data_IF_171582287649
#
_entry.id   IF_171582287649
#
_cell.length_a   1.000
_cell.length_b   1.000
_cell.length_c   1.000
_cell.angle_alpha   90.00
_cell.angle_beta   90.00
_cell.angle_gamma   90.00
#
_symmetry.space_group_name_H-M   'P 1'
#
loop_
_entity.id
_entity.type
_entity.pdbx_description
1 polymer ?
#
# COMPACT_ATOMS: atom_id res chain seq x y z
N UNK A 1 20.37 11.59 10.54
CA UNK A 1 21.24 10.40 9.86
C UNK A 1 20.07 10.45 8.45
N UNK A 2 18.56 10.59 8.65
CA UNK A 2 18.10 10.13 7.78
C UNK A 2 17.47 11.24 6.91
N UNK A 3 17.97 12.67 7.31
CA UNK A 3 18.16 13.83 6.62
C UNK A 3 19.05 14.26 6.04
N UNK A 4 20.22 13.33 6.07
CA UNK A 4 22.20 13.22 5.68
C UNK A 4 21.74 12.28 4.14
N UNK A 5 20.70 11.33 4.67
CA UNK A 5 20.35 10.31 3.46
C UNK A 5 19.66 11.01 2.50
N UNK A 6 18.87 11.44 2.70
CA UNK A 6 18.36 11.97 1.60
C UNK A 6 19.08 13.02 1.45
N UNK A 7 19.57 14.58 1.69
CA UNK A 7 20.21 15.18 0.53
C UNK A 7 21.62 14.62 0.32
N UNK A 8 21.98 13.27 0.37
CA UNK A 8 22.92 12.92 -0.18
C UNK A 8 22.39 12.04 -1.40
N UNK A 9 21.06 11.81 -1.39
CA UNK A 9 20.88 10.69 -2.29
C UNK A 9 19.75 11.77 -3.45
N UNK A 10 19.22 12.86 -2.61
CA UNK A 10 18.25 13.80 -3.34
C UNK A 10 18.80 15.08 -3.62
N UNK A 11 19.95 15.76 -2.96
CA UNK A 11 20.91 16.81 -3.07
C UNK A 11 21.29 17.00 -4.18
N UNK A 12 21.68 15.59 -5.03
CA UNK A 12 21.77 15.68 -6.54
C UNK A 12 21.10 15.20 -8.02
N UNK A 13 19.91 14.92 -7.39
CA UNK A 13 19.08 14.52 -8.58
C UNK A 13 17.44 15.64 -8.21
N UNK A 14 17.35 16.41 -8.70
CA UNK A 14 16.02 17.23 -8.12
C UNK A 14 15.05 16.25 -9.14
N UNK A 15 13.62 16.74 -8.61
CA UNK A 15 12.32 16.18 -9.36
C UNK A 15 12.41 15.74 -10.92
N UNK A 16 12.99 17.11 -11.71
CA UNK A 16 12.71 17.22 -12.77
C UNK A 16 13.51 15.60 -13.70
N UNK A 17 14.64 15.36 -13.55
CA UNK A 17 14.74 13.56 -14.41
C UNK A 17 13.56 12.61 -13.80
N UNK A 18 13.61 12.50 -12.80
CA UNK A 18 12.15 11.41 -12.23
C UNK A 18 10.90 11.60 -12.87
N UNK A 19 10.42 12.36 -12.69
CA UNK A 19 8.72 12.86 -13.51
C UNK A 19 9.25 12.91 -15.13
N UNK A 20 10.65 13.26 -15.66
CA UNK A 20 10.68 13.29 -17.42
C UNK A 20 10.52 11.62 -18.01
N UNK A 21 11.33 10.62 -16.28
CA UNK A 21 11.19 9.41 -16.98
C UNK A 21 10.28 8.72 -17.03
N UNK A 22 9.26 9.31 -15.96
CA UNK A 22 7.40 8.45 -15.64
C UNK A 22 7.09 9.10 -16.81
N UNK A 23 6.80 10.40 -17.26
CA UNK A 23 5.92 11.02 -18.19
C UNK A 23 7.10 10.64 -19.29
N UNK A 24 8.24 10.34 -20.36
CA UNK A 24 8.70 10.69 -21.31
C UNK A 24 7.70 9.19 -22.22
N UNK A 25 7.22 8.24 -21.84
CA UNK A 25 6.46 7.12 -22.55
C UNK A 25 5.01 6.70 -21.54
N UNK A 26 4.26 8.18 -21.16
CA UNK A 26 2.98 7.84 -20.89
C UNK A 26 1.91 9.14 -21.43
N UNK A 27 0.91 8.71 -21.68
CA UNK A 27 -0.12 9.77 -21.98
C UNK A 27 -0.94 10.38 -21.40
N UNK A 28 -0.92 12.17 -21.37
CA UNK A 28 -1.55 12.45 -20.08
C UNK A 28 -3.44 12.28 -20.24
N UNK A 29 -3.78 11.92 -19.24
CA UNK A 29 -5.59 12.23 -19.64
C UNK A 29 -6.06 13.48 -19.01
N UNK A 30 -7.07 13.80 -19.52
CA UNK A 30 -7.96 14.96 -20.10
C UNK A 30 -9.53 15.06 -20.49
N UNK A 31 -10.37 15.74 -20.52
CA UNK A 31 -11.58 15.64 -21.04
C UNK A 31 -11.68 14.73 -22.38
N UNK A 32 -10.36 15.05 -23.02
CA UNK A 32 -10.18 14.95 -24.28
C UNK A 32 -9.65 13.71 -24.77
N UNK A 33 -8.91 12.89 -23.69
CA UNK A 33 -8.28 12.17 -23.56
C UNK A 33 -7.96 11.01 -22.71
N UNK A 34 -8.80 10.16 -23.08
CA UNK A 34 -9.45 9.10 -21.73
C UNK A 34 -10.62 9.65 -21.10
N UNK A 35 -11.42 9.94 -21.86
CA UNK A 35 -12.55 10.96 -20.98
C UNK A 35 -13.34 10.50 -19.75
N UNK A 36 -13.02 8.78 -19.64
CA UNK A 36 -13.87 8.10 -18.67
C UNK A 36 -12.93 8.30 -17.67
N UNK A 37 -11.87 7.98 -17.09
CA UNK A 37 -10.44 8.02 -16.68
C UNK A 37 -10.56 9.25 -16.23
N UNK A 38 -10.80 10.68 -17.26
CA UNK A 38 -10.46 11.77 -16.78
C UNK A 38 -11.84 12.26 -15.31
N UNK A 39 -13.03 11.86 -16.30
CA UNK A 39 -14.33 11.79 -14.93
C UNK A 39 -14.38 11.05 -13.94
N UNK A 40 -13.75 10.02 -13.93
CA UNK A 40 -14.27 9.43 -12.42
C UNK A 40 -12.86 9.65 -11.46
N UNK A 41 -11.62 10.08 -12.22
CA UNK A 41 -10.90 10.96 -11.32
C UNK A 41 -11.10 11.96 -10.46
N UNK A 42 -12.10 13.23 -11.66
CA UNK A 42 -12.71 13.95 -10.70
C UNK A 42 -13.33 14.32 -10.04
N UNK A 43 -14.42 12.82 -10.29
CA UNK A 43 -15.18 12.38 -8.86
C UNK A 43 -14.57 12.21 -7.39
N UNK A 44 -13.32 11.52 -7.82
CA UNK A 44 -12.60 11.14 -6.70
C UNK A 44 -12.22 12.31 -5.37
N UNK A 45 -11.25 12.79 -6.61
CA UNK A 45 -10.58 14.24 -6.20
C UNK A 45 -11.83 15.24 -5.34
N UNK A 46 -13.16 15.59 -6.03
CA UNK A 46 -14.46 16.07 -5.43
C UNK A 46 -14.56 15.45 -3.67
N UNK A 47 -14.97 13.68 -4.08
CA UNK A 47 -15.27 12.85 -2.66
C UNK A 47 -14.32 12.86 -1.79
N UNK A 48 -12.88 12.83 -2.03
CA UNK A 48 -11.90 13.01 -1.16
C UNK A 48 -11.42 14.62 -0.38
N UNK A 49 -11.95 15.55 -1.23
CA UNK A 49 -11.69 16.97 -1.17
C UNK A 49 -10.28 17.30 -0.81
N UNK A 50 -9.87 17.02 -2.12
CA UNK A 50 -8.37 16.86 -2.89
C UNK A 50 -8.33 18.99 -3.30
N UNK A 51 -6.68 19.49 -2.60
CA UNK A 51 -7.24 20.84 -2.01
C UNK A 51 -6.57 20.98 -4.65
N UNK A 52 -6.43 20.28 -4.80
CA UNK A 52 -5.87 20.47 -6.24
C UNK A 52 -6.15 19.07 -7.25
N UNK A 53 -5.92 19.46 -8.77
CA UNK A 53 -5.69 18.47 -9.93
C UNK A 53 -4.29 18.24 -9.60
N UNK A 54 -4.24 17.05 -9.53
CA UNK A 54 -2.84 16.64 -9.67
C UNK A 54 -2.81 15.63 -11.53
N UNK A 55 -1.72 15.96 -12.38
CA UNK A 55 -1.28 15.30 -13.18
C UNK A 55 -1.70 13.83 -13.30
N UNK A 56 -2.43 13.52 -14.55
CA UNK A 56 -2.73 12.18 -13.95
C UNK A 56 -2.31 11.49 -15.96
N UNK A 57 -1.66 10.53 -16.01
CA UNK A 57 -1.11 9.93 -17.31
C UNK A 57 -1.57 8.37 -17.34
N UNK A 58 -1.51 7.25 -18.17
CA UNK A 58 -2.08 6.16 -18.87
C UNK A 58 -0.80 5.97 -19.54
N UNK A 59 0.11 5.08 -18.78
CA UNK A 59 1.44 4.26 -19.21
C UNK A 59 0.97 2.76 -20.03
N UNK A 60 1.61 2.80 -21.43
CA UNK A 60 1.79 1.53 -21.93
C UNK A 60 2.37 0.02 -21.17
N UNK A 61 1.32 -0.92 -20.84
CA UNK A 61 2.01 -2.03 -20.98
C UNK A 61 0.84 -2.82 -19.90
N UNK A 62 1.70 -4.04 -20.57
CA UNK A 62 0.07 -5.33 -19.91
C UNK A 62 0.46 -5.32 -18.06
N UNK A 63 1.02 -4.70 -17.63
CA UNK A 63 1.00 -5.33 -15.86
C UNK A 63 0.00 -4.06 -15.30
N UNK A 64 -0.77 -5.19 -14.40
CA UNK A 64 -2.06 -4.33 -13.87
C UNK A 64 -1.20 -3.73 -12.55
N UNK A 65 -1.25 -1.92 -12.70
CA UNK A 65 -0.50 -1.45 -11.88
C UNK A 65 -0.72 0.23 -11.95
N UNK A 66 -1.34 0.81 -10.25
CA UNK A 66 -0.92 2.32 -10.92
C UNK A 66 0.17 2.90 -9.24
N UNK A 67 0.56 3.97 -9.84
CA UNK A 67 1.34 5.03 -8.82
C UNK A 67 1.48 6.28 -8.32
N UNK A 68 1.15 6.66 -7.90
CA UNK A 68 1.76 8.23 -7.28
C UNK A 68 2.93 8.21 -7.15
N UNK A 69 3.48 9.35 -7.99
CA UNK A 69 5.10 9.81 -7.36
C UNK A 69 5.45 10.83 -7.30
N UNK A 70 6.72 11.41 -7.01
CA UNK A 70 6.85 13.08 -6.77
C UNK A 70 7.54 13.28 -5.31
N UNK A 71 7.76 14.83 -5.60
CA UNK A 71 8.65 14.97 -4.14
C UNK A 71 7.32 16.13 -3.97
N UNK A 72 7.87 17.43 -5.05
CA UNK A 72 6.66 18.84 -4.63
C UNK A 72 5.60 19.20 -5.73
N UNK A 73 5.64 17.98 -6.83
CA UNK A 73 4.55 18.11 -7.72
C UNK A 73 4.11 16.57 -7.75
N UNK A 74 3.26 15.66 -7.00
CA UNK A 74 2.78 14.23 -6.96
C UNK A 74 2.06 14.53 -8.44
N UNK A 75 2.40 13.22 -9.25
CA UNK A 75 1.62 12.60 -9.84
C UNK A 75 1.37 11.64 -10.53
N UNK A 76 -0.10 11.09 -10.74
CA UNK A 76 -0.55 9.39 -11.08
C UNK A 76 -0.21 9.28 -12.68
N UNK A 77 0.66 7.69 -12.38
CA UNK A 77 0.24 6.81 -13.35
C UNK A 77 -0.52 5.66 -13.24
N UNK A 78 -1.30 5.40 -14.56
CA UNK A 78 -2.30 4.44 -14.62
C UNK A 78 -1.76 3.60 -15.44
N UNK A 79 -1.37 2.42 -15.20
CA UNK A 79 -1.14 1.47 -16.19
C UNK A 79 -2.45 0.90 -17.07
N UNK A 80 -1.67 0.79 -18.70
CA UNK A 80 -3.12 0.61 -19.61
C UNK A 80 -3.37 -0.95 -19.17
N UNK A 81 -2.70 -2.02 -18.31
CA UNK A 81 -3.62 -2.99 -18.24
C UNK A 81 -4.41 -3.23 -16.86
N UNK A 82 -4.36 -1.78 -16.01
CA UNK A 82 -5.45 -1.41 -14.66
C UNK A 82 -6.61 -1.73 -15.68
N UNK A 83 -6.42 -0.26 -16.52
CA UNK A 83 -7.91 0.30 -17.11
C UNK A 83 -8.49 -0.50 -17.88
N UNK A 84 -7.50 -1.78 -18.58
CA UNK A 84 -8.48 -2.49 -19.31
C UNK A 84 -9.16 -3.69 -18.15
N UNK A 85 -8.30 -4.03 -17.61
CA UNK A 85 -8.52 -4.91 -15.93
C UNK A 85 -10.06 -4.79 -15.27
N UNK A 86 -10.26 -3.34 -14.86
CA UNK A 86 -10.70 -2.99 -14.08
C UNK A 86 -11.95 -2.31 -14.55
N UNK A 87 -13.69 -2.50 -13.79
CA UNK A 87 -14.55 -1.58 -14.45
C UNK A 87 -14.36 -0.51 -13.81
N UNK A 88 -15.32 0.30 -13.82
CA UNK A 88 -15.49 1.99 -13.65
C UNK A 88 -15.44 1.86 -12.14
N UNK A 89 -16.30 1.23 -11.14
CA UNK A 89 -16.42 1.43 -9.82
C UNK A 89 -14.94 0.93 -9.35
N UNK A 90 -14.41 -0.23 -9.75
CA UNK A 90 -13.00 -0.86 -9.18
C UNK A 90 -11.78 0.19 -9.58
N UNK A 91 -12.24 0.72 -11.09
CA UNK A 91 -11.12 1.78 -11.16
C UNK A 91 -10.70 2.96 -10.63
N UNK A 92 -12.18 3.53 -9.95
CA UNK A 92 -13.02 4.70 -8.91
C UNK A 92 -11.96 4.15 -7.66
N UNK A 93 -12.03 3.16 -7.30
CA UNK A 93 -11.32 2.69 -6.05
C UNK A 93 -10.11 2.92 -6.09
N UNK A 94 -9.02 2.42 -7.32
CA UNK A 94 -7.88 2.38 -7.56
C UNK A 94 -7.03 3.90 -7.73
N UNK A 95 -7.76 4.87 -8.59
CA UNK A 95 -8.19 6.29 -8.52
C UNK A 95 -7.99 6.61 -6.70
N UNK A 96 -8.55 6.58 -5.85
CA UNK A 96 -8.77 6.81 -4.41
C UNK A 96 -7.49 6.82 -4.16
N UNK A 97 -7.09 5.37 -3.97
CA UNK A 97 -6.02 4.47 -3.72
C UNK A 97 -5.07 5.51 -3.87
N UNK A 98 -4.19 5.86 -5.26
CA UNK A 98 -3.53 6.82 -5.31
C UNK A 98 -4.00 8.49 -5.24
N UNK A 99 -5.07 8.93 -4.99
CA UNK A 99 -4.70 10.16 -4.25
C UNK A 99 -4.85 10.22 -2.87
N UNK A 100 -5.30 8.97 -2.09
CA UNK A 100 -5.15 8.64 -1.08
C UNK A 100 -3.55 8.99 -0.49
N UNK A 101 -2.62 8.42 -1.27
CA UNK A 101 -1.43 8.35 -1.07
C UNK A 101 -0.54 9.86 -0.99
N UNK A 102 -1.30 10.59 -2.22
CA UNK A 102 -1.20 12.07 -2.06
C UNK A 102 -1.63 12.97 -0.94
N UNK A 103 -2.41 12.15 -0.49
CA UNK A 103 -3.42 13.70 0.34
C UNK A 103 -2.62 13.05 1.83
N UNK A 104 -2.52 12.11 2.15
CA UNK A 104 -1.46 11.39 3.25
C UNK A 104 -0.15 11.81 3.27
N UNK A 105 0.38 12.77 2.30
CA UNK A 105 2.04 12.91 2.39
C UNK A 105 2.83 11.35 2.02
N UNK A 106 2.39 10.43 1.56
CA UNK A 106 3.36 9.25 1.52
C UNK A 106 3.81 9.04 0.34
N UNK A 107 3.98 10.05 -0.80
CA UNK A 107 4.27 9.57 -2.11
C UNK A 107 6.19 10.47 -1.97
N UNK A 108 6.82 11.11 -0.84
CA UNK A 108 7.72 11.05 -1.39
C UNK A 108 8.42 9.78 -0.46
N UNK A 109 8.48 9.28 0.39
CA UNK A 109 8.95 8.27 0.84
C UNK A 109 8.72 7.17 -0.02
N UNK A 110 7.55 6.67 -0.48
CA UNK A 110 7.29 5.83 -1.35
C UNK A 110 8.32 5.79 -2.97
N UNK A 111 8.36 6.82 -3.81
CA UNK A 111 9.31 7.35 -4.66
C UNK A 111 10.24 7.41 -3.87
N UNK A 112 11.33 7.64 -2.79
CA UNK A 112 12.45 6.99 -2.48
C UNK A 112 12.57 5.80 -2.28
N UNK A 113 12.04 4.63 -1.96
CA UNK A 113 12.09 3.35 -1.52
C UNK A 113 11.81 2.54 -3.21
N UNK A 114 11.05 3.31 -4.46
CA UNK A 114 11.43 2.71 -5.67
C UNK A 114 12.45 2.91 -6.23
N UNK A 115 13.47 4.18 -6.08
CA UNK A 115 14.56 4.16 -6.45
C UNK A 115 15.94 3.74 -5.47
N UNK A 116 15.29 3.78 -4.45
CA UNK A 116 16.28 2.44 -3.33
C UNK A 116 16.58 1.41 -4.08
N UNK A 117 15.43 0.85 -4.13
CA UNK A 117 15.34 -1.07 -4.76
C UNK A 117 15.72 -1.15 -6.75
N UNK A 118 15.75 0.53 -7.23
CA UNK A 118 16.27 0.54 -8.49
C UNK A 118 17.64 0.15 -8.66
N UNK A 119 18.31 0.94 -7.64
CA UNK A 119 20.03 1.19 -7.50
C UNK A 119 20.11 -0.41 -6.93
N UNK A 120 19.62 -1.15 -6.13
CA UNK A 120 19.56 -2.22 -5.95
C UNK A 120 19.60 -3.32 -7.10
N UNK A 121 19.05 -3.29 -7.78
CA UNK A 121 18.33 -4.07 -8.55
C UNK A 121 19.72 -4.07 -10.01
N UNK A 122 20.15 -2.93 -10.07
CA UNK A 122 20.93 -2.79 -10.78
C UNK A 122 22.44 -2.69 -10.20
N UNK A 123 22.76 -3.76 -8.98
CA UNK A 123 23.69 -4.05 -8.35
C UNK A 123 24.55 -3.23 -7.71
N UNK A 124 24.55 -1.53 -7.60
CA UNK A 124 24.82 -0.33 -6.69
C UNK A 124 24.78 -1.18 -5.53
N UNK A 125 25.62 -1.41 -4.73
CA UNK A 125 25.93 -1.54 -3.33
C UNK A 125 24.91 -0.61 -2.82
N UNK A 126 24.27 -1.35 -1.75
CA UNK A 126 23.17 -0.56 -0.93
C UNK A 126 24.35 -0.39 0.33
N UNK A 127 25.33 0.91 0.51
CA UNK A 127 26.44 0.49 1.13
C UNK A 127 25.83 0.95 3.02
N UNK A 128 26.76 -0.26 3.58
CA UNK A 128 26.81 -0.03 5.61
C UNK A 128 25.21 -0.50 6.03
N UNK A 129 24.94 -1.01 6.82
CA UNK A 129 23.93 -1.76 7.57
C UNK A 129 23.07 -0.79 8.05
N UNK A 130 23.71 0.39 8.01
CA UNK A 130 22.20 1.42 8.36
C UNK A 130 21.72 1.91 7.29
N UNK A 131 21.81 1.86 5.96
CA UNK A 131 21.34 1.92 4.70
C UNK A 131 19.86 0.61 4.33
N UNK A 132 20.79 -0.48 4.58
CA UNK A 132 19.84 -1.38 4.95
C UNK A 132 18.55 -1.55 6.12
N UNK A 133 18.76 -1.07 7.37
CA UNK A 133 18.12 -0.71 8.15
C UNK A 133 16.62 0.25 7.84
N UNK A 134 17.81 1.37 6.55
CA UNK A 134 16.86 2.25 6.87
C UNK A 134 15.35 2.03 5.55
N UNK A 135 16.13 1.15 4.77
CA UNK A 135 15.02 0.33 3.62
C UNK A 135 14.31 -0.85 4.24
N UNK A 136 14.75 -1.05 5.31
CA UNK A 136 13.39 -2.32 5.59
C UNK A 136 12.71 -1.45 6.51
N UNK A 137 12.74 -0.48 7.02
CA UNK A 137 11.66 0.73 7.76
C UNK A 137 10.91 1.47 6.78
N UNK A 138 11.64 2.00 5.56
CA UNK A 138 10.65 2.13 4.84
C UNK A 138 10.13 1.61 4.02
N UNK A 139 10.75 -0.08 3.55
CA UNK A 139 8.95 -0.85 3.11
C UNK A 139 8.15 -1.23 3.99
N UNK A 140 8.60 -1.30 5.69
CA UNK A 140 7.52 -1.44 6.32
C UNK A 140 6.64 -0.36 6.59
N UNK A 141 7.14 0.80 6.70
CA UNK A 141 6.10 2.30 6.36
C UNK A 141 5.22 1.98 4.96
N UNK A 142 6.14 1.72 4.22
CA UNK A 142 5.33 1.61 2.76
C UNK A 142 3.97 0.71 2.78
N UNK A 143 4.49 -0.72 3.19
CA UNK A 143 3.19 -1.82 3.46
C UNK A 143 2.37 -1.09 4.33
N UNK A 144 2.49 -0.17 5.82
CA UNK A 144 1.42 0.37 6.61
C UNK A 144 0.88 1.59 5.82
N UNK A 145 1.30 2.25 5.15
CA UNK A 145 0.98 3.50 3.74
C UNK A 145 -0.23 2.72 2.78
N UNK A 146 -0.38 1.53 2.56
CA UNK A 146 -1.26 0.87 1.71
C UNK A 146 -2.88 0.62 2.75
N UNK A 147 -2.53 0.14 4.00
CA UNK A 147 -3.83 0.29 4.26
C UNK A 147 -4.54 1.95 4.82
N UNK A 148 -3.91 2.89 4.46
CA UNK A 148 -4.18 3.90 5.03
C UNK A 148 -4.95 4.51 3.59
N UNK A 149 -4.17 4.09 2.39
CA UNK A 149 -4.94 4.41 0.95
C UNK A 149 -6.11 3.55 0.85
N UNK A 150 -5.95 2.29 1.39
CA UNK A 150 -7.27 1.18 0.92
C UNK A 150 -8.30 1.83 1.43
N UNK A 151 -8.33 2.51 2.61
CA UNK A 151 -9.43 3.27 3.43
C UNK A 151 -10.05 4.05 2.70
N UNK A 152 -8.72 5.20 1.95
CA UNK A 152 -9.09 6.36 1.28
C UNK A 152 -9.90 6.21 -0.20
N UNK A 153 -9.93 4.89 -0.74
CA UNK A 153 -9.76 4.45 -2.06
C UNK A 153 -11.31 4.21 -1.57
N UNK A 154 -11.91 2.90 -0.29
CA UNK A 154 -13.21 2.98 0.11
C UNK A 154 -14.26 3.91 0.14
N UNK A 155 -13.54 4.93 0.86
CA UNK A 155 -14.02 6.43 0.88
C UNK A 155 -14.60 6.79 -0.30
N UNK A 156 -13.54 6.44 -1.37
CA UNK A 156 -13.77 7.10 -2.62
C UNK A 156 -15.30 6.68 -3.44
N UNK A 157 -15.28 5.36 -3.07
CA UNK A 157 -16.58 4.82 -3.81
C UNK A 157 -17.60 4.13 -3.10
N UNK A 158 -17.83 3.94 -1.79
CA UNK A 158 -18.63 4.06 -0.56
C UNK A 158 -19.23 2.25 -0.38
N UNK A 159 -18.61 1.61 -1.65
CA UNK A 159 -19.09 0.14 -1.65
C UNK A 159 -18.01 -0.63 -1.29
N UNK A 160 -17.94 -1.64 0.49
CA UNK A 160 -17.19 -2.39 0.08
C UNK A 160 -17.07 -3.18 -0.36
N UNK A 161 -18.09 -3.88 -1.59
CA UNK A 161 -18.21 -5.28 -2.21
C UNK A 161 -17.32 -4.65 -3.57
N UNK A 162 -17.21 -3.62 -3.88
CA UNK A 162 -16.31 -3.21 -5.32
C UNK A 162 -15.08 -3.42 -4.96
N UNK A 163 -14.18 -2.82 -3.66
CA UNK A 163 -13.03 -3.04 -3.08
C UNK A 163 -12.56 -4.11 -3.03
N UNK A 164 -13.39 -4.84 -2.36
CA UNK A 164 -12.92 -6.27 -2.18
C UNK A 164 -12.75 -7.11 -3.63
N UNK A 165 -13.84 -6.92 -4.42
CA UNK A 165 -13.65 -7.63 -6.23
C UNK A 165 -12.68 -7.28 -6.74
N UNK A 166 -11.96 -5.68 -6.84
CA UNK A 166 -11.00 -4.62 -7.06
C UNK A 166 -9.67 -5.48 -6.85
N UNK A 167 -9.25 -5.53 -5.21
CA UNK A 167 -8.66 -6.47 -4.95
C UNK A 167 -8.18 -8.09 -5.26
N UNK A 168 -9.23 -8.64 -5.34
CA UNK A 168 -9.20 -10.29 -5.98
C UNK A 168 -9.13 -10.10 -7.28
N UNK A 169 -9.67 -9.43 -8.27
CA UNK A 169 -9.05 -8.99 -9.46
C UNK A 169 -7.74 -8.35 -9.17
N UNK A 170 -6.97 -7.74 -8.54
CA UNK A 170 -5.98 -7.30 -9.20
C UNK A 170 -4.52 -8.35 -8.52
N UNK A 171 -4.95 -9.27 -7.70
CA UNK A 171 -4.54 -10.59 -7.12
C UNK A 171 -4.75 -11.97 -8.21
N UNK A 172 -5.84 -11.91 -8.46
CA UNK A 172 -6.09 -13.31 -9.64
C UNK A 172 -6.37 -13.21 -11.04
N UNK A 173 -6.60 -11.77 -11.80
CA UNK A 173 -6.89 -10.96 -13.28
C UNK A 173 -7.93 -11.08 -13.72
N UNK A 174 -8.31 -11.44 -14.43
CA UNK A 174 -9.59 -10.76 -15.54
C UNK A 174 -10.75 -12.07 -15.95
N UNK A 175 -10.92 -13.07 -14.93
CA UNK A 175 -11.99 -13.82 -14.98
C UNK A 175 -12.95 -13.63 -14.02
N UNK A 176 -14.33 -12.86 -14.12
CA UNK A 176 -15.55 -12.31 -13.25
C UNK A 176 -16.41 -14.04 -13.01
N UNK A 177 -16.78 -14.92 -13.98
CA UNK A 177 -17.26 -15.65 -13.43
C UNK A 177 -16.38 -17.07 -13.04
N UNK A 178 -15.39 -16.72 -13.00
CA UNK A 178 -14.81 -18.15 -12.34
C UNK A 178 -14.01 -17.28 -10.82
N UNK A 179 -14.32 -16.53 -10.39
CA UNK A 179 -13.80 -15.53 -8.59
C UNK A 179 -15.32 -15.28 -8.07
N UNK A 180 -14.80 -15.66 -6.61
CA UNK A 180 -15.75 -15.79 -5.87
C UNK A 180 -15.23 -14.40 -4.98
N UNK A 181 -15.64 -13.57 -4.64
CA UNK A 181 -15.31 -12.33 -3.55
C UNK A 181 -15.64 -12.99 -1.83
N UNK A 182 -16.44 -14.05 -1.44
CA UNK A 182 -16.74 -14.73 -0.37
C UNK A 182 -15.80 -15.44 -0.35
N UNK A 183 -15.02 -16.11 -1.23
CA UNK A 183 -14.02 -17.54 -1.10
C UNK A 183 -12.58 -16.75 -0.90
N UNK A 184 -12.57 -15.43 -1.65
CA UNK A 184 -10.93 -14.68 -1.02
C UNK A 184 -11.55 -13.80 -0.10
N UNK A 185 -12.37 -13.49 0.63
CA UNK A 185 -12.00 -13.22 2.01
C UNK A 185 -12.89 -14.59 2.99
N UNK A 186 -13.12 -15.62 2.64
CA UNK A 186 -12.61 -16.67 3.74
C UNK A 186 -11.20 -17.06 3.50
N UNK A 187 -10.53 -17.05 2.67
CA UNK A 187 -8.69 -16.66 2.06
C UNK A 187 -8.53 -16.41 3.02
N UNK A 188 -8.95 -14.76 2.70
CA UNK A 188 -7.89 -13.62 4.07
C UNK A 188 -8.01 -14.41 5.39
N UNK A 189 -9.23 -14.56 6.00
CA UNK A 189 -9.20 -15.01 7.17
C UNK A 189 -8.71 -16.38 7.64
N UNK A 190 -8.60 -17.33 6.50
CA UNK A 190 -7.58 -18.28 7.03
C UNK A 190 -5.98 -17.66 6.98
N UNK A 191 -6.04 -16.95 6.28
CA UNK A 191 -4.28 -16.39 6.22
C UNK A 191 -4.38 -15.92 7.20
N UNK A 192 -4.70 -14.98 8.35
CA UNK A 192 -5.25 -14.61 9.16
C UNK A 192 -4.61 -15.29 10.33
N UNK A 193 -5.86 -16.47 10.32
CA UNK A 193 -6.10 -17.45 11.50
C UNK A 193 -4.81 -18.20 11.71
N UNK A 194 -5.01 -19.17 10.00
CA UNK A 194 -4.48 -20.13 9.99
C UNK A 194 -2.46 -20.39 10.18
N UNK A 195 -2.45 -21.40 9.91
CA UNK A 195 -1.05 -21.72 9.80
C UNK A 195 0.10 -22.42 11.06
N UNK A 196 0.77 -23.14 11.26
CA UNK A 196 1.93 -23.26 12.26
C UNK A 196 2.71 -22.23 12.70
N UNK A 197 3.51 -22.11 13.92
CA UNK A 197 4.55 -21.04 14.08
C UNK A 197 5.61 -20.47 13.37
N UNK A 198 5.95 -21.80 12.54
CA UNK A 198 6.72 -21.18 11.37
C UNK A 198 6.27 -21.07 10.52
N UNK A 199 5.06 -21.26 9.85
CA UNK A 199 4.43 -20.38 8.80
C UNK A 199 3.89 -19.18 8.92
N UNK A 200 3.75 -18.64 10.30
CA UNK A 200 3.63 -17.25 10.72
C UNK A 200 5.17 -16.38 10.65
N UNK A 201 6.32 -16.78 10.79
CA UNK A 201 7.43 -16.41 10.46
C UNK A 201 7.74 -16.27 9.11
N UNK A 202 7.42 -17.61 8.13
CA UNK A 202 7.38 -17.40 6.86
C UNK A 202 6.65 -16.10 6.29
N UNK A 203 5.31 -16.19 6.57
CA UNK A 203 4.46 -14.87 6.42
C UNK A 203 5.76 -13.43 6.62
N UNK A 204 5.62 -13.38 7.93
CA UNK A 204 6.17 -12.06 7.87
C UNK A 204 7.77 -12.25 6.77
N UNK A 205 8.64 -12.92 7.02
CA UNK A 205 9.73 -13.27 5.88
C UNK A 205 9.08 -12.94 4.13
N UNK A 206 7.60 -13.31 3.95
CA UNK A 206 7.84 -13.27 2.35
C UNK A 206 6.65 -11.86 2.30
N UNK A 207 6.61 -11.41 3.47
CA UNK A 207 5.62 -9.87 3.46
C UNK A 207 7.29 -8.30 3.39
N UNK A 208 8.10 -8.96 4.05
CA UNK A 208 9.37 -8.43 4.14
C UNK A 208 9.87 -8.29 2.33
N UNK A 209 9.41 -9.34 1.54
CA UNK A 209 9.97 -9.40 0.19
C UNK A 209 9.37 -7.92 -0.93
N UNK A 210 8.01 -8.21 -0.48
CA UNK A 210 6.95 -7.28 -1.88
C UNK A 210 6.88 -5.79 -0.96
N UNK A 211 7.04 -5.53 -2.33
CA UNK A 211 6.68 -3.57 -1.86
C UNK A 211 5.17 -2.76 -1.29
N UNK A 212 4.22 -4.00 -1.69
CA UNK A 212 2.76 -4.10 -1.70
C UNK A 212 2.67 -5.22 -0.15
N UNK A 213 1.81 -5.46 0.51
CA UNK A 213 0.86 -6.01 1.32
C UNK A 213 0.11 -7.30 0.66
N UNK A 214 0.56 -8.39 0.75
CA UNK A 214 -0.74 -9.41 -0.38
C UNK A 214 -1.79 -8.42 -0.06
N UNK A 215 -2.78 -8.94 -1.52
CA UNK A 215 -4.05 -8.54 -1.26
C UNK A 215 -4.99 -8.88 -0.08
N UNK A 216 -4.62 -10.60 0.33
CA UNK A 216 -5.88 -10.87 1.76
C UNK A 216 -5.28 -10.15 2.72
N UNK A 217 -4.18 -9.68 3.42
CA UNK A 217 -4.24 -9.01 4.50
C UNK A 217 -4.98 -7.89 4.29
N UNK A 218 -4.76 -6.80 3.38
CA UNK A 218 -5.52 -5.73 2.86
C UNK A 218 -6.91 -5.85 2.96
N UNK A 219 -7.67 -7.08 2.50
CA UNK A 219 -9.04 -7.35 2.66
C UNK A 219 -9.31 -7.49 4.39
N UNK A 220 -8.21 -8.37 4.83
CA UNK A 220 -8.90 -8.67 6.44
C UNK A 220 -8.49 -7.34 7.07
N UNK A 221 -8.00 -6.27 6.99
CA UNK A 221 -7.46 -5.15 7.68
C UNK A 221 -8.25 -4.01 7.17
N UNK A 222 -9.29 -4.03 6.01
CA UNK A 222 -10.18 -2.98 5.67
C UNK A 222 -11.48 -3.42 6.30
N UNK A 223 -12.14 -4.81 6.24
CA UNK A 223 -13.01 -5.59 7.01
C UNK A 223 -12.97 -5.53 8.70
N UNK A 224 -11.80 -5.68 9.14
CA UNK A 224 -11.59 -5.40 10.84
C UNK A 224 -12.09 -3.73 10.69
N UNK A 225 -11.29 -2.67 9.62
CA UNK A 225 -11.98 -1.22 9.84
C UNK A 225 -13.07 -0.82 9.48
N UNK A 226 -14.06 -2.09 8.69
CA UNK A 226 -15.53 -1.68 8.40
C UNK A 226 -16.09 -2.31 9.56
N UNK A 227 -15.83 -2.77 10.21
CA UNK A 227 -16.68 -4.37 11.27
C UNK A 227 -16.39 -3.56 12.90
N UNK A 228 -15.06 -2.84 13.17
CA UNK A 228 -14.75 -1.54 14.13
C UNK A 228 -16.13 -0.42 14.12
N UNK A 229 -16.49 0.05 12.92
CA UNK A 229 -17.68 1.05 13.00
C UNK A 229 -16.96 2.36 12.55
N UNK A 230 -15.27 2.82 12.45
CA UNK A 230 -15.00 3.51 12.25
C UNK A 230 -15.25 3.97 10.59
N UNK A 231 -15.44 3.35 10.07
CA UNK A 231 -15.91 3.50 8.42
C UNK A 231 -16.76 4.21 8.49
N UNK A 232 -18.23 3.74 9.13
CA UNK A 232 -19.45 4.11 9.35
C UNK A 232 -19.76 5.69 9.75
N UNK A 233 -18.84 5.97 11.04
CA UNK A 233 -18.50 6.61 11.53
C UNK A 233 -18.13 7.96 10.75
N UNK A 234 -17.37 7.70 9.58
CA UNK A 234 -16.32 8.81 8.77
C UNK A 234 -18.00 8.97 7.72
N UNK A 235 -18.41 7.91 7.45
CA UNK A 235 -19.33 8.42 6.85
C UNK A 235 -20.75 9.26 6.67
N UNK A 236 -20.98 9.18 8.20
CA UNK A 236 -22.30 10.21 9.29
C UNK A 236 -21.40 11.42 9.89
N UNK A 237 -20.51 11.91 8.49
CA UNK A 237 -19.30 12.82 9.12
C UNK A 237 -18.73 12.90 10.57
N UNK A 238 -18.55 12.38 11.36
CA UNK A 238 -17.89 12.01 12.66
C UNK A 238 -16.34 12.49 12.27
N UNK A 239 -15.60 12.98 11.79
CA UNK A 239 -14.31 13.40 11.55
C UNK A 239 -13.50 14.48 11.67
N UNK A 240 -12.21 14.76 11.72
CA UNK A 240 -11.77 15.71 12.24
C UNK A 240 -11.62 16.68 10.79
N UNK A 241 -11.87 17.85 10.40
CA UNK A 241 -11.89 18.87 9.35
C UNK A 241 -10.64 19.32 9.31
N UNK A 242 -9.96 19.68 8.00
CA UNK A 242 -8.99 20.12 7.47
C UNK A 242 -8.59 21.46 8.09
N UNK A 243 -7.64 21.79 9.58
CA UNK A 243 -7.86 23.10 9.59
C UNK A 243 -8.15 23.16 11.91
N UNK A 244 -9.12 22.09 11.79
CA UNK A 244 -9.32 21.84 12.84
C UNK A 244 -8.13 21.44 13.56
N UNK A 245 -7.81 21.30 15.34
CA UNK A 245 -6.49 20.73 15.57
C UNK A 245 -7.36 19.29 16.31
N UNK A 246 -6.42 18.46 15.37
CA UNK A 246 -6.97 16.85 16.14
C UNK A 246 -6.40 16.94 17.83
N UNK A 247 -7.74 16.79 18.14
CA UNK A 247 -7.82 16.54 19.76
C UNK A 247 -6.74 15.01 19.72
N UNK A 248 -6.77 14.27 19.36
CA UNK A 248 -6.23 12.84 19.40
C UNK A 248 -5.23 12.66 19.35
N UNK A 249 -4.25 13.79 18.49
CA UNK A 249 -3.03 13.32 17.83
C UNK A 249 -1.92 12.92 19.05
N UNK A 250 -2.07 13.07 20.21
CA UNK A 250 -1.21 12.62 21.06
C UNK A 250 -1.50 11.01 21.65
N UNK A 251 -2.67 10.80 21.66
CA UNK A 251 -3.29 9.76 21.78
C UNK A 251 -3.04 8.35 20.21
N UNK A 252 -3.13 8.99 19.30
CA UNK A 252 -2.75 8.18 17.91
C UNK A 252 -1.03 7.74 17.75
N UNK A 253 -0.17 8.60 18.59
CA UNK A 253 0.77 8.61 18.32
C UNK A 253 1.40 7.59 19.65
N UNK A 254 0.75 7.54 20.81
CA UNK A 254 0.87 6.35 21.56
C UNK A 254 0.12 5.05 21.15
N UNK A 255 -1.11 5.11 20.89
CA UNK A 255 -2.11 3.84 20.17
C UNK A 255 -0.73 3.21 18.78
N UNK A 256 -0.10 3.89 17.94
CA UNK A 256 0.60 3.19 16.68
C UNK A 256 1.91 3.03 17.46
N UNK A 257 2.69 3.68 18.48
CA UNK A 257 3.41 3.20 19.29
C UNK A 257 3.33 1.79 20.14
N UNK A 258 2.26 1.34 20.71
CA UNK A 258 1.76 0.41 21.46
C UNK A 258 1.68 -0.75 20.36
N UNK A 259 0.91 -0.41 19.18
CA UNK A 259 0.57 -1.66 18.13
C UNK A 259 2.39 -1.90 17.62
N UNK A 260 3.15 -1.01 17.40
CA UNK A 260 4.62 -1.26 16.85
C UNK A 260 5.10 -2.53 17.89
N UNK A 261 4.82 -2.03 19.11
CA UNK A 261 5.70 -3.07 19.95
C UNK A 261 4.85 -4.28 20.28
N UNK A 262 3.72 -4.20 20.78
CA UNK A 262 2.98 -5.42 20.04
C UNK A 262 3.38 -6.31 19.05
N UNK A 263 3.36 -5.98 17.70
CA UNK A 263 3.56 -6.19 16.60
C UNK A 263 5.38 -6.90 16.36
N UNK A 264 6.09 -6.06 17.23
CA UNK A 264 7.61 -6.80 17.72
C UNK A 264 7.67 -7.69 18.36
N UNK A 265 6.67 -7.68 19.64
CA UNK A 265 6.36 -8.86 20.71
C UNK A 265 6.46 -10.21 20.20
N UNK A 266 5.05 -9.77 19.37
CA UNK A 266 4.53 -11.30 18.71
C UNK A 266 5.91 -12.24 17.64
N UNK A 267 6.13 -11.23 17.07
CA UNK A 267 7.52 -11.89 16.24
C UNK A 267 8.62 -12.22 16.75
N UNK A 268 9.10 -11.74 17.79
CA UNK A 268 10.19 -12.13 18.75
C UNK A 268 9.41 -13.65 19.62
N UNK A 269 8.40 -13.59 19.78
CA UNK A 269 7.85 -15.27 20.62
C UNK A 269 7.87 -15.95 19.31
N UNK A 270 7.16 -15.89 18.60
CA UNK A 270 7.19 -16.10 17.53
C UNK A 270 8.27 -17.22 16.88
N UNK A 271 9.68 -16.48 16.35
CA UNK A 271 10.82 -17.10 15.86
C UNK A 271 11.25 -17.91 17.31
N UNK A 272 11.51 -17.42 18.17
CA UNK A 272 11.55 -18.23 19.72
C UNK A 272 11.02 -19.43 19.62
N UNK A 273 9.86 -19.65 19.79
CA UNK A 273 8.74 -20.88 19.53
C UNK A 273 8.97 -21.88 18.74
N UNK A 274 9.32 -21.04 17.50
CA UNK A 274 9.85 -22.09 16.12
C UNK A 274 11.42 -22.58 16.44
N UNK A 275 11.80 -21.87 17.25
CA UNK A 275 13.47 -22.31 17.34
C UNK A 275 13.20 -23.55 18.27
N UNK A 276 12.46 -23.46 19.27
CA UNK A 276 12.33 -24.38 20.21
C UNK A 276 11.37 -25.42 19.73
N UNK A 277 10.83 -25.76 18.68
CA UNK A 277 9.87 -26.59 17.81
C UNK A 277 11.17 -27.25 17.02
N UNK A 278 12.01 -26.58 16.53
CA UNK A 278 13.22 -27.24 15.71
C UNK A 278 13.86 -27.98 16.85
N UNK A 279 14.68 -27.10 17.75
CA UNK A 279 15.36 -28.02 18.50
C UNK A 279 15.06 -29.13 19.68
N UNK A 280 13.48 -29.35 19.90
CA UNK A 280 12.70 -30.43 20.68
C UNK A 280 12.56 -31.57 19.01
N UNK A 281 12.10 -31.37 17.81
CA UNK A 281 11.86 -31.99 16.84
C UNK A 281 13.51 -33.03 16.18
N UNK A 282 14.94 -32.11 16.46
CA UNK A 282 15.72 -32.73 16.09
C UNK A 282 16.34 -33.90 17.55
N UNK A 283 16.42 -32.96 18.57
CA UNK A 283 16.55 -34.50 20.39
C UNK A 283 15.49 -35.19 20.03
N UNK A 284 14.34 -35.09 19.51
CA UNK A 284 13.51 -36.39 19.76
C UNK A 284 13.21 -37.10 18.07
N UNK A 285 14.46 -37.44 17.48
CA UNK A 285 14.71 -37.71 16.00
C UNK A 285 16.52 -38.64 16.90
N UNK A 286 16.95 -38.27 17.59
CA UNK A 286 18.10 -39.11 18.36
C UNK A 286 17.85 -40.44 19.32
N UNK A 287 16.56 -40.19 19.88
CA UNK A 287 15.85 -41.10 21.16
C UNK A 287 14.71 -42.55 20.15
N UNK A 288 15.08 -42.19 18.86
CA UNK A 288 14.11 -43.66 18.42
C UNK A 288 15.72 -44.75 17.79
#
# INVERSE_FOLDING_TARGET
VFDTVLRKLFGFVGEKPIRLAFQANAVRVSENQFGDVCRLYKGVLKTLDAPEEYPLFVSQTPMVNAGAYGIEQPFIILNSGTVRLLDEEELEYILGHEIGHILSDHVLYRTMTVFLLSLASMGFPIVGLAARAVLVALLEWSRKSELSCDRAGLLSVQDPEVVMRAMLRMAGGAEPNEMSVQEFILQAEAYKEGGDVADQVFKVINLMATTHPFYVLRVSELRSWIESGDYDRILRGEYTRRGEKDPAYEEDLTAAASAYAEEAQDFLDSVTEASKRMGSDFLGGFTK
#
